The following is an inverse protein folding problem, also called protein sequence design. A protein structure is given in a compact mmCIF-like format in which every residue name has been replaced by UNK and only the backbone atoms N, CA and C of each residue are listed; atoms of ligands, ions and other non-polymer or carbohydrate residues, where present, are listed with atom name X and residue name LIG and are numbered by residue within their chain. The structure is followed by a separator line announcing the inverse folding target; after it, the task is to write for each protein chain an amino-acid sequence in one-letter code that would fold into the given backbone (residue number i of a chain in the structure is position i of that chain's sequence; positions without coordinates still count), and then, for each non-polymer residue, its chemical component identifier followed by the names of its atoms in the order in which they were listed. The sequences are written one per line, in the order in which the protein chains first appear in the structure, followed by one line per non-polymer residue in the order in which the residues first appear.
data_IF_066745348741
#
_entry.id   IF_066745348741
#
_cell.length_a   1.000
_cell.length_b   1.000
_cell.length_c   1.000
_cell.angle_alpha   90.00
_cell.angle_beta   90.00
_cell.angle_gamma   90.00
#
_symmetry.space_group_name_H-M   'P 1'
#
loop_
_entity.id
_entity.type
_entity.pdbx_description
1 polymer ?
#
# COMPACT_ATOMS: atom_id res chain seq x y z
N UNK A 1 -11.36 -13.56 -4.21
CA UNK A 1 -10.72 -12.91 -3.25
C UNK A 1 -9.40 -13.45 -3.55
N UNK A 2 -8.30 -12.57 -3.44
CA UNK A 2 -7.00 -12.54 -3.11
C UNK A 2 -6.59 -13.40 -1.64
N UNK A 3 -5.88 -14.11 -1.43
CA UNK A 3 -5.09 -14.22 -0.17
C UNK A 3 -4.58 -13.48 0.13
N UNK A 4 -4.62 -12.91 1.21
CA UNK A 4 -4.10 -11.88 2.52
C UNK A 4 -2.92 -12.50 3.18
N UNK A 5 -1.97 -12.14 2.83
CA UNK A 5 -0.71 -12.42 3.70
C UNK A 5 -0.65 -10.98 4.99
N UNK A 6 -0.33 -11.66 6.44
CA UNK A 6 -0.11 -11.15 6.96
C UNK A 6 1.29 -11.11 7.80
N UNK A 7 1.47 -9.35 7.39
CA UNK A 7 3.19 -9.10 8.30
C UNK A 7 3.28 -8.82 9.39
N UNK A 8 3.54 -9.62 10.38
CA UNK A 8 3.42 -8.90 12.03
C UNK A 8 4.97 -8.07 11.92
N UNK A 9 5.32 -6.76 12.31
CA UNK A 9 6.85 -6.56 12.23
C UNK A 9 7.21 -6.09 13.85
N UNK A 10 7.88 -6.31 14.09
CA UNK A 10 8.63 -6.75 16.03
C UNK A 10 8.50 -5.04 15.66
N UNK A 11 8.39 -4.10 16.94
CA UNK A 11 8.78 -2.66 17.12
C UNK A 11 10.16 -2.39 17.21
N UNK A 12 10.51 -1.94 16.41
CA UNK A 12 11.67 -0.95 16.43
C UNK A 12 11.73 0.44 17.54
N UNK A 13 13.06 0.79 17.31
CA UNK A 13 13.17 1.77 18.15
C UNK A 13 12.32 3.29 18.06
N UNK A 14 12.04 4.02 16.55
CA UNK A 14 11.50 4.63 16.33
C UNK A 14 10.12 3.85 15.28
N UNK A 15 10.90 3.27 13.88
CA UNK A 15 9.59 2.64 13.15
C UNK A 15 10.39 0.97 13.66
N UNK A 16 9.25 0.00 13.24
CA UNK A 16 7.79 -0.05 12.85
C UNK A 16 7.08 0.52 14.38
N UNK A 17 6.36 1.21 14.45
CA UNK A 17 5.34 1.74 15.71
C UNK A 17 4.34 1.54 15.87
N UNK A 18 3.66 0.66 15.24
CA UNK A 18 2.26 0.36 14.45
C UNK A 18 2.30 -1.09 15.23
N UNK A 19 1.05 -1.75 16.24
CA UNK A 19 0.67 -2.42 17.02
C UNK A 19 0.20 -3.48 15.61
N UNK A 20 -0.41 -2.97 14.56
CA UNK A 20 -1.19 -3.52 13.23
C UNK A 20 -0.85 -4.03 12.80
N UNK A 21 -0.69 -5.44 11.71
CA UNK A 21 -0.10 -5.93 11.33
C UNK A 21 -0.16 -5.39 9.29
N UNK A 22 0.92 -5.61 8.46
CA UNK A 22 1.10 -4.73 7.21
C UNK A 22 0.38 -6.28 6.36
N UNK A 23 -0.94 -5.91 5.91
CA UNK A 23 -1.53 -6.72 4.73
C UNK A 23 -1.15 -6.33 3.86
N UNK A 24 -0.59 -7.88 2.96
CA UNK A 24 0.26 -7.79 1.42
C UNK A 24 -1.03 -8.85 0.60
N UNK A 25 -1.51 -8.03 -0.82
CA UNK A 25 -2.59 -8.72 -1.50
C UNK A 25 -1.52 -8.85 -2.68
N UNK A 26 -0.92 -10.40 -2.79
CA UNK A 26 -0.44 -10.58 -4.09
C UNK A 26 -1.36 -11.11 -5.30
N UNK A 27 -0.58 -10.30 -6.11
CA UNK A 27 -1.48 -10.38 -7.47
C UNK A 27 -2.96 -9.82 -7.72
N UNK A 28 -3.45 -8.82 -6.76
CA UNK A 28 -4.58 -8.29 -5.93
C UNK A 28 -5.59 -7.57 -7.76
N UNK A 29 -4.66 -7.40 -8.46
CA UNK A 29 -5.07 -6.76 -9.89
C UNK A 29 -4.47 -7.28 -11.27
N UNK A 30 -5.19 -8.00 -12.10
CA UNK A 30 -4.27 -8.06 -13.71
C UNK A 30 -3.17 -6.93 -13.88
N UNK A 31 -2.40 -7.50 -13.97
CA UNK A 31 -0.91 -7.02 -14.77
C UNK A 31 -1.37 -6.47 -16.35
N UNK A 32 -0.71 -5.59 -16.55
CA UNK A 32 -0.70 -4.93 -17.68
C UNK A 32 -0.78 -3.10 -18.24
N UNK A 33 -0.95 -2.91 -19.22
CA UNK A 33 -0.85 -1.38 -19.69
C UNK A 33 -2.06 -0.99 -18.51
N UNK A 34 -1.86 -0.03 -18.09
CA UNK A 34 -3.04 1.16 -17.60
C UNK A 34 -2.68 0.64 -15.65
N UNK A 35 -2.56 -0.44 -15.52
CA UNK A 35 -2.74 -1.10 -13.74
C UNK A 35 -2.68 0.15 -13.14
N UNK A 36 -1.98 1.17 -12.84
CA UNK A 36 -1.85 2.65 -12.16
C UNK A 36 -3.65 2.95 -11.85
N UNK A 37 -3.90 3.32 -13.35
CA UNK A 37 -5.47 3.93 -13.03
C UNK A 37 -6.37 2.86 -13.00
N UNK A 38 -6.45 1.54 -12.92
CA UNK A 38 -6.96 0.35 -11.95
C UNK A 38 -6.96 0.85 -10.57
N UNK A 39 -5.88 0.82 -10.01
CA UNK A 39 -5.21 0.72 -8.82
C UNK A 39 -5.90 1.87 -7.82
N UNK A 40 -5.69 3.25 -9.09
CA UNK A 40 -6.27 4.44 -8.25
C UNK A 40 -7.82 4.24 -8.69
N UNK A 41 -8.59 3.97 -9.47
CA UNK A 41 -10.23 3.86 -9.38
C UNK A 41 -10.13 2.97 -8.46
N UNK A 42 -9.83 1.71 -8.19
CA UNK A 42 -10.01 0.83 -7.04
C UNK A 42 -9.60 1.18 -5.74
N UNK A 43 -8.73 2.23 -5.26
CA UNK A 43 -8.63 2.91 -4.18
C UNK A 43 -10.01 3.94 -3.55
N UNK A 44 -10.09 4.81 -4.88
CA UNK A 44 -11.56 5.54 -5.09
C UNK A 44 -12.82 5.21 -4.50
N UNK A 45 -12.95 3.92 -5.18
CA UNK A 45 -14.04 2.92 -5.15
C UNK A 45 -14.08 2.42 -3.66
N UNK A 46 -12.75 2.21 -2.67
CA UNK A 46 -13.27 1.40 -1.45
C UNK A 46 -12.82 2.84 -0.29
N UNK A 47 -12.85 3.97 -1.06
CA UNK A 47 -13.05 5.52 0.01
C UNK A 47 -11.61 5.94 0.65
N UNK A 48 -10.64 5.46 -0.09
CA UNK A 48 -9.27 6.18 -0.15
C UNK A 48 -9.04 7.12 -1.29
N UNK A 49 -9.16 8.36 -0.54
CA UNK A 49 -8.92 9.20 -1.28
C UNK A 49 -7.21 10.05 -1.27
N UNK A 50 -7.06 11.21 -1.98
CA UNK A 50 -5.94 11.68 -2.06
C UNK A 50 -4.62 10.90 -3.19
N UNK A 51 -5.02 10.00 -3.54
CA UNK A 51 -4.61 9.07 -4.60
C UNK A 51 -3.64 9.72 -5.98
N UNK A 52 -2.52 9.58 -5.62
CA UNK A 52 -1.60 9.84 -7.35
C UNK A 52 -0.54 8.35 -7.68
N UNK A 53 0.56 8.62 -8.68
CA UNK A 53 0.73 7.39 -8.94
C UNK A 53 1.97 8.48 -8.98
N UNK A 54 3.41 7.96 -8.84
CA UNK A 54 4.38 8.13 -8.70
C UNK A 54 5.39 6.64 -7.82
N UNK A 55 6.91 7.22 -8.26
CA UNK A 55 8.12 5.66 -7.30
C UNK A 55 7.82 6.04 -5.74
N UNK A 56 8.55 5.07 -5.57
CA UNK A 56 8.77 4.59 -3.50
C UNK A 56 9.84 5.93 -3.26
N UNK A 57 9.97 7.00 -2.59
CA UNK A 57 10.52 7.34 -2.04
C UNK A 57 12.37 6.30 -1.52
N UNK A 58 13.38 6.94 -1.66
CA UNK A 58 14.55 6.38 -1.38
C UNK A 58 14.93 6.46 0.42
N UNK A 59 14.33 7.29 0.88
CA UNK A 59 14.04 7.05 2.64
C UNK A 59 13.07 7.12 3.08
N UNK A 60 13.11 6.90 4.77
CA UNK A 60 12.63 6.63 5.52
C UNK A 60 11.38 7.98 5.84
N UNK A 61 10.27 7.76 5.86
CA UNK A 61 8.89 8.61 6.31
C UNK A 61 7.73 7.38 6.82
N UNK A 62 7.15 8.34 7.51
CA UNK A 62 6.03 8.01 8.45
C UNK A 62 4.67 8.99 8.56
N UNK A 63 3.38 8.58 8.65
CA UNK A 63 2.44 8.95 8.74
C UNK A 63 1.88 9.15 10.27
N UNK A 64 1.55 10.43 11.06
CA UNK A 64 1.13 9.87 12.52
C UNK A 64 0.18 9.69 12.82
N UNK A 65 -1.35 10.35 11.65
CA UNK A 65 -2.26 10.07 11.38
C UNK A 65 -3.01 9.75 10.87
N UNK A 66 -2.43 9.15 9.30
CA UNK A 66 -2.82 8.43 8.56
C UNK A 66 -2.58 7.52 8.02
N UNK A 67 -3.64 6.13 7.80
CA UNK A 67 -2.99 4.67 7.45
C UNK A 67 -2.81 5.23 5.72
N UNK A 68 -1.59 4.38 5.51
CA UNK A 68 -1.22 4.58 3.76
C UNK A 68 -1.79 3.09 3.29
N UNK A 69 -2.33 3.43 2.13
CA UNK A 69 -2.05 2.04 1.02
C UNK A 69 -1.56 2.43 -0.13
N UNK A 70 -0.21 0.87 -0.50
CA UNK A 70 -0.17 1.15 -1.99
C UNK A 70 -0.40 0.21 -3.28
N UNK A 71 -0.28 0.44 -4.31
CA UNK A 71 -0.54 -0.17 -5.35
C UNK A 71 0.89 -0.37 -6.15
N UNK A 72 1.26 -1.35 -6.93
CA UNK A 72 2.57 -1.97 -7.39
C UNK A 72 2.30 -1.81 -8.30
N UNK A 73 2.27 -1.06 -9.50
CA UNK A 73 1.88 -1.12 -10.93
C UNK A 73 2.97 -1.75 -12.12
N UNK A 74 4.27 -1.34 -11.79
CA UNK A 74 5.47 -1.39 -12.03
C UNK A 74 6.65 -1.22 -11.56
N UNK A 75 8.10 -1.92 -11.46
CA UNK A 75 9.18 -2.58 -10.74
C UNK A 75 10.22 -2.01 -12.13
#
# INVERSE_FOLDING_TARGET
MAEVETLLLEPGHDVPNSPLPVLLYRAACEAGPGLGDRLERLFRANGWGGTWQNGIFPYQHFHDDAHEVLGIARG
#
